data_IF_401878726050
#
_entry.id   IF_401878726050
#
_cell.length_a   1.000
_cell.length_b   1.000
_cell.length_c   1.000
_cell.angle_alpha   90.00
_cell.angle_beta   90.00
_cell.angle_gamma   90.00
#
_symmetry.space_group_name_H-M   'P 1'
#
loop_
_entity.id
_entity.type
_entity.pdbx_description
1 polymer ?
#
# COMPACT_ATOMS: atom_id res chain seq x y z
N UNK A 1 -13.54 -21.42 -24.21
CA UNK A 1 -13.94 -19.69 -24.04
C UNK A 1 -14.75 -20.11 -22.92
N UNK A 2 -14.77 -18.95 -21.48
CA UNK A 2 -15.77 -19.07 -20.38
C UNK A 2 -17.18 -18.44 -21.23
N UNK A 3 -17.99 -19.32 -20.90
CA UNK A 3 -19.43 -18.93 -21.25
C UNK A 3 -20.07 -17.92 -20.24
N UNK A 4 -21.00 -16.56 -22.07
CA UNK A 4 -21.42 -15.27 -20.85
C UNK A 4 -21.90 -15.53 -19.13
N UNK A 5 -22.27 -16.70 -18.92
CA UNK A 5 -23.08 -16.81 -17.74
C UNK A 5 -21.74 -16.92 -16.83
N UNK A 6 -20.70 -17.31 -16.87
CA UNK A 6 -19.91 -17.33 -15.83
C UNK A 6 -19.08 -15.97 -15.57
N UNK A 7 -19.04 -15.05 -16.91
CA UNK A 7 -18.71 -13.81 -16.94
C UNK A 7 -19.33 -12.79 -16.08
N UNK A 8 -20.65 -13.16 -16.11
CA UNK A 8 -21.66 -12.33 -15.41
C UNK A 8 -21.84 -13.10 -13.79
N UNK A 9 -21.76 -13.94 -13.74
CA UNK A 9 -21.44 -14.05 -12.24
C UNK A 9 -20.52 -13.64 -11.43
N UNK A 10 -19.50 -13.82 -12.22
CA UNK A 10 -17.86 -13.37 -11.79
C UNK A 10 -18.16 -11.28 -11.79
N UNK A 11 -18.74 -10.99 -12.38
CA UNK A 11 -19.42 -9.38 -12.65
C UNK A 11 -20.06 -9.46 -11.11
N UNK A 12 -20.89 -9.97 -11.03
CA UNK A 12 -21.43 -9.73 -9.84
C UNK A 12 -20.94 -10.00 -8.85
N UNK A 13 -20.15 -10.78 -8.81
CA UNK A 13 -19.41 -11.41 -7.65
C UNK A 13 -18.51 -10.00 -6.95
N UNK A 14 -18.26 -9.26 -7.82
CA UNK A 14 -17.29 -8.22 -7.71
C UNK A 14 -18.09 -6.81 -7.01
N UNK A 15 -19.36 -7.02 -7.76
CA UNK A 15 -20.41 -5.92 -7.68
C UNK A 15 -20.76 -5.49 -5.94
N UNK A 16 -19.91 -6.47 -5.35
CA UNK A 16 -20.49 -6.74 -3.93
C UNK A 16 -19.10 -6.32 -3.33
N UNK A 17 -17.99 -6.71 -3.88
CA UNK A 17 -16.29 -6.22 -3.28
C UNK A 17 -15.91 -4.83 -2.99
N UNK A 18 -16.14 -4.68 -1.90
CA UNK A 18 -15.18 -3.19 -2.07
C UNK A 18 -13.48 -3.37 -2.02
N UNK A 19 -12.97 -4.45 -1.41
CA UNK A 19 -11.49 -4.83 -1.48
C UNK A 19 -11.54 -5.93 -1.87
N UNK A 20 -10.52 -6.16 -2.49
CA UNK A 20 -9.79 -7.80 -3.47
C UNK A 20 -8.92 -8.21 -2.53
N UNK A 21 -8.50 -9.19 -2.17
CA UNK A 21 -7.08 -9.38 -1.93
C UNK A 21 -6.39 -9.93 -2.68
N UNK A 22 -5.22 -9.63 -2.64
CA UNK A 22 -4.03 -9.88 -3.73
C UNK A 22 -2.68 -10.93 -2.63
N UNK A 23 -3.33 -12.27 -2.27
CA UNK A 23 -2.57 -13.18 -1.59
C UNK A 23 -1.12 -13.23 -1.42
N UNK A 24 -0.45 -12.96 -2.70
CA UNK A 24 0.92 -13.13 -3.05
C UNK A 24 2.03 -11.79 -2.72
N UNK A 25 0.98 -11.27 -2.44
CA UNK A 25 1.76 -9.50 -2.07
C UNK A 25 1.89 -9.59 -0.75
N UNK A 26 0.66 -10.32 0.12
CA UNK A 26 0.50 -10.47 1.60
C UNK A 26 2.00 -10.62 2.17
N UNK A 27 2.80 -10.32 2.90
CA UNK A 27 3.50 -10.51 3.97
C UNK A 27 3.67 -12.12 5.12
N UNK A 28 2.15 -11.65 5.36
CA UNK A 28 1.84 -12.83 6.32
C UNK A 28 1.54 -14.11 5.33
N UNK A 29 1.36 -14.02 4.21
CA UNK A 29 0.97 -14.97 3.06
C UNK A 29 2.82 -16.12 2.52
N UNK A 30 3.75 -14.87 2.55
CA UNK A 30 4.79 -14.98 1.80
C UNK A 30 6.01 -15.72 2.96
N UNK A 31 5.52 -15.40 4.35
CA UNK A 31 6.33 -16.16 5.22
C UNK A 31 5.45 -16.61 6.63
N UNK A 32 5.76 -17.81 6.84
CA UNK A 32 5.22 -18.08 8.10
C UNK A 32 5.53 -17.39 9.72
N UNK A 33 6.58 -16.82 9.27
CA UNK A 33 6.69 -16.34 10.61
C UNK A 33 6.58 -14.28 10.27
N UNK A 34 6.00 -14.00 9.12
CA UNK A 34 5.78 -12.59 9.58
C UNK A 34 4.46 -12.37 10.79
N UNK A 35 5.66 -11.13 11.26
CA UNK A 35 4.31 -10.74 12.40
C UNK A 35 3.24 -9.81 11.74
N UNK A 36 2.97 -9.43 10.42
CA UNK A 36 2.44 -8.24 10.17
C UNK A 36 0.80 -8.71 10.35
N UNK A 37 0.18 -7.77 10.76
CA UNK A 37 -1.34 -7.93 11.09
C UNK A 37 -1.79 -6.69 10.96
N UNK A 38 -1.18 -5.53 10.01
CA UNK A 38 -1.61 -4.02 9.76
C UNK A 38 -3.08 -4.02 9.73
N UNK A 39 -3.31 -4.87 8.73
CA UNK A 39 -4.63 -4.58 7.91
C UNK A 39 -5.65 -5.27 8.64
N UNK A 40 -5.02 -6.02 9.76
CA UNK A 40 -6.38 -6.33 10.49
C UNK A 40 -6.70 -5.84 11.56
N UNK A 41 -5.53 -5.03 12.17
CA UNK A 41 -5.59 -4.24 13.29
C UNK A 41 -6.34 -2.79 13.32
N UNK A 42 -6.70 -2.54 11.58
CA UNK A 42 -6.72 -1.27 11.19
C UNK A 42 -9.04 -1.94 10.85
N UNK A 43 -8.70 -2.69 10.96
CA UNK A 43 -10.37 -3.26 10.28
C UNK A 43 -11.35 -3.11 11.66
N UNK A 44 -11.99 -2.44 11.20
CA UNK A 44 -13.39 -1.94 12.48
C UNK A 44 -14.27 -2.87 12.63
N UNK A 45 -14.24 -4.18 11.38
CA UNK A 45 -14.87 -4.48 11.34
C UNK A 45 -14.92 -6.41 11.81
N UNK A 46 -13.41 -6.31 11.71
CA UNK A 46 -12.88 -7.54 11.99
C UNK A 46 -12.89 -8.94 11.00
N UNK A 47 -12.99 -8.26 9.75
CA UNK A 47 -13.45 -8.51 8.19
C UNK A 47 -12.24 -9.18 7.45
N UNK A 48 -11.08 -9.02 7.82
CA UNK A 48 -9.63 -9.71 7.73
C UNK A 48 -8.77 -10.66 8.28
N UNK A 49 -8.74 -11.89 7.60
CA UNK A 49 -8.04 -13.08 7.68
C UNK A 49 -6.85 -13.60 7.21
N UNK A 50 -5.86 -13.79 8.01
CA UNK A 50 -4.56 -15.11 7.44
C UNK A 50 -4.74 -16.24 8.06
N UNK A 51 -5.26 -17.29 7.09
CA UNK A 51 -5.12 -18.44 7.63
C UNK A 51 -4.89 -19.61 6.52
N UNK A 52 -3.92 -20.60 6.91
CA UNK A 52 -3.22 -21.06 5.71
C UNK A 52 -2.12 -20.78 4.99
N UNK A 53 -1.73 -19.65 4.89
CA UNK A 53 -1.19 -18.59 3.82
C UNK A 53 -2.06 -18.07 2.90
N UNK A 54 -3.15 -17.91 3.45
CA UNK A 54 -4.73 -17.26 2.54
C UNK A 54 -5.10 -16.07 2.85
N UNK A 55 -5.03 -14.91 2.26
CA UNK A 55 -6.02 -13.79 3.14
C UNK A 55 -6.65 -13.44 2.54
N UNK A 56 -7.59 -13.52 3.39
CA UNK A 56 -9.07 -13.08 2.79
C UNK A 56 -9.63 -12.16 3.30
N UNK A 57 -10.92 -11.51 3.10
CA UNK A 57 -11.88 -10.77 3.96
C UNK A 57 -12.92 -11.26 3.41
N UNK A 58 -13.98 -11.30 4.65
CA UNK A 58 -15.37 -11.32 4.82
C UNK A 58 -16.17 -10.30 4.21
N UNK A 59 -16.37 -10.20 2.54
CA UNK A 59 -17.43 -9.60 2.00
C UNK A 59 -18.55 -9.06 2.60
N UNK A 60 -19.45 -10.30 3.44
CA UNK A 60 -20.43 -9.95 4.35
C UNK A 60 -19.94 -8.96 5.88
N UNK A 61 -18.93 -9.10 6.30
CA UNK A 61 -18.90 -8.17 7.50
C UNK A 61 -17.91 -7.24 7.05
N UNK A 62 -17.61 -7.62 6.17
CA UNK A 62 -16.79 -5.82 5.37
C UNK A 62 -17.56 -4.50 5.14
N UNK A 63 -17.35 -3.53 5.81
CA UNK A 63 -18.24 -2.09 5.88
C UNK A 63 -17.50 -1.32 4.99
N UNK A 64 -16.78 -1.75 3.71
CA UNK A 64 -15.75 -0.86 2.73
C UNK A 64 -15.45 0.83 3.26
N UNK A 65 -15.03 0.32 4.54
CA UNK A 65 -14.04 1.63 4.85
C UNK A 65 -12.84 1.58 4.20
N UNK A 66 -12.07 0.92 3.39
CA UNK A 66 -11.22 0.86 3.24
C UNK A 66 -9.41 1.27 3.34
N UNK A 67 -9.56 1.34 5.09
CA UNK A 67 -8.48 1.35 6.12
C UNK A 67 -7.72 0.24 6.03
N UNK A 68 -7.79 -0.85 5.89
CA UNK A 68 -6.81 -1.94 5.02
C UNK A 68 -5.70 -1.67 3.72
N UNK A 69 -6.49 -0.76 3.22
CA UNK A 69 -6.05 -0.87 2.07
C UNK A 69 -5.07 0.17 2.27
N UNK A 70 -5.08 1.36 3.10
CA UNK A 70 -4.00 2.67 3.27
C UNK A 70 -2.79 2.11 3.93
N UNK A 71 -3.31 0.78 5.22
CA UNK A 71 -1.84 0.71 5.98
C UNK A 71 -1.49 -0.80 5.78
N UNK A 72 -1.89 -1.14 4.50
CA UNK A 72 -1.36 -2.59 4.04
C UNK A 72 0.21 -1.96 3.12
N UNK A 73 1.32 -2.16 3.77
CA UNK A 73 2.70 -1.89 3.04
C UNK A 73 2.93 -2.38 1.84
N UNK A 74 2.48 -3.38 1.58
CA UNK A 74 2.52 -4.08 0.22
C UNK A 74 0.96 -4.40 -1.38
N UNK A 75 0.46 -3.07 -0.60
CA UNK A 75 -0.99 -3.28 -1.51
C UNK A 75 -1.46 -4.61 -1.85
N UNK A 76 -1.20 -5.17 -0.64
CA UNK A 76 -1.92 -6.55 -0.50
C UNK A 76 -3.76 -6.76 -1.07
N UNK A 77 -3.73 -5.59 -0.24
CA UNK A 77 -5.59 -4.93 -0.26
C UNK A 77 -5.58 -4.12 -0.85
N UNK A 78 -6.61 -4.59 -2.21
CA UNK A 78 -6.72 -3.69 -3.50
C UNK A 78 -8.02 -3.04 -3.54
N UNK A 79 -8.45 -1.76 -3.08
CA UNK A 79 -9.80 -1.13 -3.33
C UNK A 79 -10.26 -1.34 -4.85
N UNK A 80 -11.29 -1.54 -4.65
CA UNK A 80 -12.30 -1.96 -5.93
C UNK A 80 -13.64 -0.86 -5.69
N UNK A 81 -13.98 -0.02 -5.04
CA UNK A 81 -15.17 0.63 -4.72
C UNK A 81 -14.73 1.97 -3.43
N UNK A 82 -14.62 3.27 -3.78
CA UNK A 82 -14.37 3.11 -4.62
C UNK A 82 -12.61 2.75 -5.54
N UNK A 83 -12.43 2.51 -6.78
CA UNK A 83 -10.52 2.36 -7.09
C UNK A 83 -10.11 3.91 -7.23
N UNK A 84 -9.22 3.18 -6.88
CA UNK A 84 -8.07 4.52 -6.70
C UNK A 84 -7.92 5.63 -8.07
N UNK A 85 -7.93 5.38 -8.89
CA UNK A 85 -8.05 6.30 -10.17
C UNK A 85 -9.29 6.80 -10.05
N UNK A 86 -10.08 6.50 -9.90
CA UNK A 86 -11.65 7.21 -9.61
C UNK A 86 -11.75 7.90 -8.89
N UNK A 87 -11.21 8.12 -7.47
CA UNK A 87 -11.52 8.53 -6.57
C UNK A 87 -10.15 9.97 -6.73
N UNK A 88 -9.29 9.47 -7.04
CA UNK A 88 -8.39 10.93 -7.35
C UNK A 88 -8.69 11.47 -8.66
N UNK A 89 -9.57 10.98 -9.53
CA UNK A 89 -10.07 11.30 -10.90
C UNK A 89 -11.64 12.32 -10.01
N UNK A 90 -12.32 11.79 -9.38
CA UNK A 90 -13.42 12.77 -8.92
C UNK A 90 -12.96 13.71 -8.07
N UNK A 91 -11.43 14.07 -7.39
CA UNK A 91 -10.88 14.78 -6.18
C UNK A 91 -10.22 15.91 -7.26
N UNK A 92 -9.48 15.60 -8.63
CA UNK A 92 -9.54 16.58 -9.10
C UNK A 92 -10.34 17.30 -10.12
N UNK A 93 -11.46 16.37 -10.38
CA UNK A 93 -12.58 17.05 -10.66
C UNK A 93 -13.21 18.30 -9.83
N UNK A 94 -13.66 17.53 -8.69
CA UNK A 94 -14.18 19.01 -7.49
C UNK A 94 -13.11 20.08 -7.25
N UNK A 95 -11.88 19.64 -7.27
CA UNK A 95 -10.78 20.87 -7.15
C UNK A 95 -11.02 22.11 -8.03
N UNK A 96 -11.52 21.41 -9.18
CA UNK A 96 -11.49 22.26 -10.44
C UNK A 96 -12.41 23.04 -10.49
N UNK A 97 -13.36 22.67 -10.06
CA UNK A 97 -14.60 23.56 -9.81
C UNK A 97 -14.69 24.85 -8.66
N UNK A 98 -13.86 24.66 -7.82
CA UNK A 98 -13.62 24.94 -6.27
C UNK A 98 -12.35 26.03 -6.34
N UNK A 99 -11.86 26.15 -7.57
CA UNK A 99 -10.71 27.28 -7.69
C UNK A 99 -9.31 26.94 -7.00
N UNK A 100 -9.16 25.68 -7.09
CA UNK A 100 -7.96 24.98 -6.18
C UNK A 100 -7.78 24.79 -4.93
N UNK A 101 -9.20 24.28 -4.41
CA UNK A 101 -9.27 23.41 -2.87
C UNK A 101 -10.25 22.48 -3.35
N UNK A 102 -9.49 21.13 -2.94
CA UNK A 102 -9.92 19.99 -3.35
C UNK A 102 -10.37 19.74 -1.96
N UNK A 103 -11.80 19.32 -2.11
CA UNK A 103 -12.64 18.75 -0.41
C UNK A 103 -12.93 17.34 -0.69
N UNK A 104 -12.43 16.57 0.01
CA UNK A 104 -13.09 14.91 0.33
C UNK A 104 -13.72 14.87 1.37
N UNK A 105 -14.96 14.94 1.09
CA UNK A 105 -16.15 14.47 2.11
C UNK A 105 -16.57 12.42 2.48
N UNK A 106 -16.70 12.01 3.77
CA UNK A 106 -16.88 10.42 3.65
C UNK A 106 -18.54 10.91 3.58
N UNK A 107 -18.53 9.23 3.22
CA UNK A 107 -20.20 8.96 2.99
C UNK A 107 -21.61 9.69 3.69
N UNK A 108 -20.72 9.48 5.12
CA UNK A 108 -21.68 10.02 6.43
C UNK A 108 -22.21 12.29 5.82
N UNK A 109 -21.06 12.29 5.20
CA UNK A 109 -21.36 14.07 5.21
C UNK A 109 -22.31 13.88 3.84
N UNK A 110 -21.45 13.70 2.98
CA UNK A 110 -22.52 13.40 1.13
C UNK A 110 -23.84 12.89 1.71
N UNK A 111 -24.00 11.74 2.30
CA UNK A 111 -25.33 11.99 2.43
C UNK A 111 -26.99 12.43 3.05
N UNK A 112 -26.15 13.20 3.81
CA UNK A 112 -26.76 14.00 4.14
C UNK A 112 -27.42 15.08 2.95
N UNK A 113 -27.05 15.32 1.55
CA UNK A 113 -27.00 16.13 0.65
C UNK A 113 -27.56 16.98 0.69
N UNK A 114 -26.17 18.34 1.92
CA UNK A 114 -26.45 19.67 2.18
C UNK A 114 -25.18 20.45 0.99
N UNK A 115 -24.28 19.38 0.58
CA UNK A 115 -23.43 19.86 -0.12
C UNK A 115 -23.74 20.10 -1.80
N UNK A 116 -22.93 20.56 -2.80
CA UNK A 116 -22.84 19.91 -4.14
C UNK A 116 -22.07 18.86 -4.69
N UNK A 117 -22.41 18.50 -4.79
CA UNK A 117 -21.73 16.61 -5.56
C UNK A 117 -21.06 16.90 -6.33
N UNK A 118 -20.82 18.28 -7.18
CA UNK A 118 -20.06 18.19 -8.00
C UNK A 118 -18.79 18.86 -7.61
N UNK A 119 -18.65 19.23 -5.95
CA UNK A 119 -17.72 19.89 -5.13
C UNK A 119 -16.70 19.40 -4.48
N UNK A 120 -17.23 18.32 -4.24
CA UNK A 120 -16.36 17.07 -3.75
C UNK A 120 -16.50 15.60 -4.11
N UNK A 121 -14.72 14.77 -3.58
CA UNK A 121 -14.89 13.57 -3.97
C UNK A 121 -15.44 12.70 -2.25
N UNK A 122 -16.31 12.17 -3.00
CA UNK A 122 -17.07 11.01 -1.85
C UNK A 122 -16.13 9.85 -1.68
N UNK A 123 -15.91 9.92 -0.32
CA UNK A 123 -15.19 8.47 0.32
C UNK A 123 -16.25 7.83 0.85
N UNK A 124 -16.14 6.33 0.97
CA UNK A 124 -16.98 5.27 1.97
C UNK A 124 -16.18 5.96 3.41
N UNK A 125 -15.18 6.21 3.84
CA UNK A 125 -14.59 7.13 4.79
C UNK A 125 -13.39 7.37 4.74
N UNK A 126 -12.77 8.25 5.55
CA UNK A 126 -12.08 9.31 5.01
C UNK A 126 -10.31 7.90 5.47
N UNK A 127 -10.76 7.34 6.20
CA UNK A 127 -9.64 6.15 5.98
C UNK A 127 -8.93 5.42 4.99
N UNK A 128 -10.11 5.41 3.92
CA UNK A 128 -9.45 5.22 2.45
C UNK A 128 -8.90 6.19 1.48
N UNK A 129 -8.86 7.33 2.27
CA UNK A 129 -7.63 8.59 2.14
C UNK A 129 -6.30 7.96 1.71
N UNK A 130 -5.39 8.29 1.19
CA UNK A 130 -3.76 7.80 1.11
C UNK A 130 -3.08 9.23 0.87
N UNK A 131 -1.90 8.73 1.36
CA UNK A 131 -0.88 10.00 0.79
C UNK A 131 -0.58 10.25 -0.58
N UNK A 132 -0.65 9.41 -1.22
CA UNK A 132 -0.29 9.63 -3.26
C UNK A 132 -1.81 10.34 -3.27
N UNK A 133 -3.24 10.17 -2.96
CA UNK A 133 -3.88 11.33 -3.37
C UNK A 133 -3.87 12.46 -3.01
N UNK A 134 -3.10 12.63 -1.43
CA UNK A 134 -3.21 14.03 -1.01
C UNK A 134 -2.23 14.34 -1.73
N UNK A 135 -0.93 13.92 -1.63
CA UNK A 135 0.47 14.71 -2.51
C UNK A 135 -0.27 14.46 -3.85
N UNK A 136 -0.52 13.86 -4.68
CA UNK A 136 -0.93 14.30 -6.04
C UNK A 136 -2.04 15.05 -6.41
N UNK A 137 -2.76 15.72 -5.43
CA UNK A 137 -3.50 16.55 -5.20
C UNK A 137 -2.73 17.97 -5.20
N UNK A 138 -1.45 18.18 -4.27
CA UNK A 138 -0.87 18.74 -4.38
C UNK A 138 0.34 19.34 -5.40
N UNK A 139 0.34 17.72 -6.13
CA UNK A 139 1.72 18.02 -6.84
C UNK A 139 0.70 19.15 -8.21
N UNK A 140 -0.64 18.68 -8.93
CA UNK A 140 -1.58 19.64 -9.27
C UNK A 140 -2.10 20.67 -9.48
N UNK A 141 -1.63 21.71 -7.94
CA UNK A 141 -1.40 22.76 -7.99
C UNK A 141 -2.83 22.82 -6.85
N UNK A 142 -3.57 22.23 -5.86
CA UNK A 142 -4.18 22.32 -4.91
C UNK A 142 -3.77 23.44 -4.11
N UNK A 143 -4.31 24.45 -3.83
CA UNK A 143 -4.26 25.43 -2.89
C UNK A 143 -4.05 24.95 -1.81
N UNK A 144 -5.64 24.06 -0.95
CA UNK A 144 -5.73 23.47 0.16
C UNK A 144 -6.40 22.44 -0.07
N UNK A 145 -6.34 21.39 0.76
CA UNK A 145 -7.53 20.20 1.02
C UNK A 145 -7.68 19.64 2.19
N UNK A 146 -9.36 19.69 2.03
CA UNK A 146 -10.29 19.78 3.27
C UNK A 146 -10.88 17.96 3.46
N UNK A 147 -10.31 17.51 4.60
CA UNK A 147 -11.00 16.31 4.59
C UNK A 147 -12.20 16.28 5.55
N UNK A 148 -13.50 16.00 5.04
CA UNK A 148 -14.59 16.69 5.87
C UNK A 148 -15.32 15.22 6.45
N UNK A 149 -15.34 14.64 7.44
CA UNK A 149 -15.87 13.54 8.56
C UNK A 149 -17.22 13.99 9.04
N UNK A 150 -17.83 14.97 9.66
CA UNK A 150 -19.00 15.08 10.29
C UNK A 150 -18.91 14.57 11.56
N UNK A 151 -17.81 14.56 11.84
CA UNK A 151 -17.56 14.34 13.86
C UNK A 151 -17.10 12.52 13.83
N UNK A 152 -16.06 11.98 13.21
CA UNK A 152 -16.05 10.72 13.60
C UNK A 152 -16.30 10.16 14.85
N UNK A 153 -16.48 10.64 15.70
CA UNK A 153 -16.55 10.42 17.34
C UNK A 153 -17.73 9.65 17.16
N UNK A 154 -18.75 10.26 16.96
CA UNK A 154 -20.20 9.61 16.79
C UNK A 154 -20.55 9.03 15.23
N UNK A 155 -19.34 8.39 14.92
CA UNK A 155 -19.36 7.09 13.84
C UNK A 155 -19.14 5.70 14.51
N UNK A 156 -20.14 4.92 13.97
CA UNK A 156 -19.45 3.52 14.62
C UNK A 156 -18.41 3.06 14.20
N UNK A 157 -18.11 3.54 12.86
CA UNK A 157 -16.38 2.87 12.70
C UNK A 157 -15.86 4.13 13.30
N UNK A 158 -15.30 4.57 14.46
CA UNK A 158 -14.84 5.57 15.12
C UNK A 158 -13.29 5.13 15.26
N UNK A 159 -12.92 3.91 15.05
CA UNK A 159 -11.76 3.48 15.40
C UNK A 159 -10.90 3.90 13.96
N UNK A 160 -11.64 3.73 12.99
CA UNK A 160 -10.62 4.19 11.55
C UNK A 160 -10.08 5.59 12.06
N UNK A 161 -10.55 6.62 12.70
CA UNK A 161 -9.92 7.88 12.95
C UNK A 161 -8.75 8.11 13.41
N UNK A 162 -7.73 7.44 13.94
CA UNK A 162 -6.70 8.07 14.38
C UNK A 162 -6.02 7.47 13.14
N UNK A 163 -6.08 6.34 12.03
CA UNK A 163 -5.35 6.38 11.07
C UNK A 163 -5.30 7.35 10.07
N UNK A 164 -6.83 7.74 10.28
CA UNK A 164 -6.73 9.37 8.92
C UNK A 164 -6.00 10.87 9.50
N UNK A 165 -6.02 10.65 11.00
CA UNK A 165 -5.28 11.52 11.43
C UNK A 165 -3.41 11.63 11.13
N UNK A 166 -2.95 10.34 11.23
CA UNK A 166 -1.76 9.96 10.75
C UNK A 166 -1.41 10.23 9.34
N UNK A 167 -2.83 9.96 8.46
CA UNK A 167 -2.25 9.78 7.01
C UNK A 167 -2.09 11.32 6.54
N UNK A 168 -2.62 12.61 7.42
CA UNK A 168 -2.76 13.77 7.06
C UNK A 168 -1.72 14.34 7.93
N UNK A 169 -1.25 13.80 8.95
CA UNK A 169 0.15 14.29 9.44
C UNK A 169 1.11 13.53 8.59
N UNK A 170 1.51 12.64 7.86
CA UNK A 170 2.31 12.21 6.93
C UNK A 170 2.53 12.81 5.81
N UNK A 171 1.28 13.07 5.13
CA UNK A 171 1.13 13.96 4.05
C UNK A 171 1.92 15.32 3.84
N UNK A 172 0.85 15.88 4.87
CA UNK A 172 1.56 17.10 5.56
C UNK A 172 3.38 17.40 6.04
N UNK A 173 3.96 16.37 6.58
CA UNK A 173 5.26 16.28 6.77
C UNK A 173 5.79 16.20 5.03
N UNK A 174 5.37 15.11 4.10
CA UNK A 174 5.96 15.05 3.08
C UNK A 174 5.72 16.11 2.27
N UNK A 175 5.23 16.65 2.01
CA UNK A 175 4.86 18.25 1.03
C UNK A 175 6.00 19.21 1.87
N UNK A 176 6.09 19.17 3.46
CA UNK A 176 7.49 20.63 3.84
C UNK A 176 8.68 19.96 3.74
N UNK A 177 8.81 18.32 3.84
CA UNK A 177 9.99 17.96 3.45
C UNK A 177 10.58 18.60 2.23
N UNK A 178 9.49 18.88 0.69
CA UNK A 178 9.93 19.47 -0.12
C UNK A 178 9.47 20.99 -0.27
N UNK A 179 9.16 21.72 0.70
CA UNK A 179 9.06 22.75 1.14
C UNK A 179 7.75 23.75 0.43
N UNK A 180 6.94 22.79 0.10
CA UNK A 180 5.54 22.87 0.09
C UNK A 180 5.22 23.18 1.45
N UNK A 181 4.31 24.04 1.50
CA UNK A 181 2.97 24.77 2.62
C UNK A 181 2.52 23.31 2.91
N UNK A 182 2.04 23.08 4.50
CA UNK A 182 1.02 21.68 4.94
C UNK A 182 -0.24 22.36 4.39
N UNK A 183 -0.62 21.58 3.30
CA UNK A 183 -2.27 21.75 2.96
C UNK A 183 -3.34 20.92 3.37
N UNK A 184 -2.99 19.91 4.17
CA UNK A 184 -4.48 18.71 4.33
C UNK A 184 -4.94 18.93 5.65
N UNK A 185 -5.95 19.73 5.92
CA UNK A 185 -6.35 19.86 6.89
C UNK A 185 -7.46 18.58 7.13
N UNK A 186 -8.34 19.01 8.17
CA UNK A 186 -9.58 17.48 8.79
C UNK A 186 -10.62 18.81 9.54
N UNK A 187 -11.60 19.11 8.78
CA UNK A 187 -13.21 19.77 9.02
C UNK A 187 -14.30 19.05 9.67
N UNK A 188 -15.33 19.17 10.17
CA UNK A 188 -16.37 18.33 11.14
C UNK A 188 -17.54 18.91 10.25
N UNK A 189 -17.55 19.90 9.29
CA UNK A 189 -18.49 20.81 8.19
C UNK A 189 -17.71 21.21 6.78
N UNK A 190 -18.82 21.19 5.64
CA UNK A 190 -18.00 21.45 4.53
C UNK A 190 -17.99 23.22 4.60
N UNK A 191 -16.51 22.94 3.94
CA UNK A 191 -16.03 24.62 3.73
C UNK A 191 -17.39 25.69 2.82
N UNK A 192 -17.08 27.39 3.11
CA UNK A 192 -18.10 27.64 2.38
C UNK A 192 -18.19 27.24 0.80
N UNK A 193 -19.09 27.73 0.18
CA UNK A 193 -18.80 27.76 -1.40
C UNK A 193 -19.64 26.22 -1.48
N UNK A 194 -19.34 25.50 -0.42
CA UNK A 194 -19.98 23.87 -1.10
C UNK A 194 -21.54 24.08 -0.90
N UNK A 195 -21.94 24.18 -0.21
CA UNK A 195 -23.55 24.85 -0.03
C UNK A 195 -24.67 24.83 -0.68
N UNK A 196 -25.26 23.88 -1.11
CA UNK A 196 -26.45 24.12 -1.57
C UNK A 196 -27.47 24.88 -1.68
N UNK A 197 -27.57 25.84 -2.52
CA UNK A 197 -29.08 27.19 -2.54
C UNK A 197 -30.53 26.29 -2.52
N UNK A 198 -31.09 24.90 -2.80
CA UNK A 198 -31.90 24.29 -2.99
C UNK A 198 -31.47 22.70 -2.82
N UNK A 199 -31.24 22.19 -1.58
CA UNK A 199 -30.98 21.31 -1.36
C UNK A 199 -31.65 20.24 -1.82
N UNK A 200 -33.56 20.35 -1.61
CA UNK A 200 -34.15 19.28 -2.32
C UNK A 200 -34.43 19.00 -3.54
N UNK A 201 -33.60 19.48 -4.50
CA UNK A 201 -34.33 19.30 -6.20
C UNK A 201 -33.03 18.71 -6.65
N UNK A 202 -31.59 18.68 -5.96
CA UNK A 202 -30.39 17.70 -6.52
C UNK A 202 -30.29 16.42 -5.50
N UNK A 203 -30.99 16.11 -5.14
CA UNK A 203 -31.70 14.61 -4.19
C UNK A 203 -31.50 13.56 -5.30
N UNK A 204 -32.52 13.79 -5.91
CA UNK A 204 -32.58 12.69 -7.37
C UNK A 204 -31.79 12.89 -8.53
N UNK A 205 -30.57 14.02 -8.61
CA UNK A 205 -29.73 13.21 -9.96
C UNK A 205 -28.50 12.82 -8.98
N UNK A 206 -28.49 13.58 -7.84
CA UNK A 206 -27.11 13.16 -7.00
C UNK A 206 -27.29 11.21 -7.05
N UNK A 207 -28.11 10.61 -6.63
CA UNK A 207 -28.36 9.62 -6.59
C UNK A 207 -28.06 8.36 -7.97
N UNK A 208 -28.80 9.26 -9.15
CA UNK A 208 -28.63 8.62 -10.36
C UNK A 208 -27.49 8.83 -11.24
N UNK A 209 -26.77 9.59 -10.73
CA UNK A 209 -25.20 10.03 -11.47
C UNK A 209 -24.42 8.86 -10.49
N UNK A 210 -24.81 8.50 -9.52
CA UNK A 210 -23.99 7.47 -8.82
C UNK A 210 -23.78 6.35 -9.56
N UNK A 211 -25.07 5.89 -9.57
CA UNK A 211 -25.55 4.84 -10.40
C UNK A 211 -25.00 4.46 -11.36
N UNK A 212 -24.93 5.60 -12.79
CA UNK A 212 -24.50 5.60 -14.28
C UNK A 212 -22.92 5.74 -14.24
N UNK A 213 -22.20 6.48 -12.93
CA UNK A 213 -20.85 6.07 -12.78
C UNK A 213 -20.76 5.08 -12.23
N UNK A 214 -21.06 4.18 -11.55
CA UNK A 214 -20.74 2.81 -11.15
C UNK A 214 -20.76 1.93 -12.49
N UNK A 215 -21.98 2.44 -13.23
CA UNK A 215 -21.89 1.49 -14.33
C UNK A 215 -20.55 1.55 -15.27
N UNK A 216 -20.42 2.76 -15.65
CA UNK A 216 -18.98 2.25 -16.60
C UNK A 216 -17.50 2.64 -15.70
N UNK A 217 -17.45 2.52 -14.89
CA UNK A 217 -16.31 1.67 -13.72
C UNK A 217 -15.95 0.21 -14.27
N UNK A 218 -17.24 -0.84 -13.92
CA UNK A 218 -17.08 -2.20 -13.87
C UNK A 218 -16.53 -2.16 -15.05
N UNK A 219 -16.83 -1.10 -16.01
CA UNK A 219 -15.66 -1.90 -17.32
C UNK A 219 -14.15 -2.03 -17.59
N UNK A 220 -13.41 -0.72 -16.74
CA UNK A 220 -12.12 -0.33 -16.63
C UNK A 220 -11.38 -1.56 -15.91
N UNK A 221 -12.10 -1.36 -14.54
CA UNK A 221 -11.25 -2.38 -13.30
C UNK A 221 -11.45 -3.64 -13.53
N UNK A 222 -12.62 -3.98 -14.38
CA UNK A 222 -13.01 -5.15 -14.49
C UNK A 222 -11.89 -6.24 -15.67
N UNK A 223 -11.37 -5.42 -16.31
CA UNK A 223 -10.34 -6.37 -17.31
C UNK A 223 -9.38 -6.72 -16.53
N UNK A 224 -8.63 -5.93 -15.46
CA UNK A 224 -7.46 -6.49 -14.66
C UNK A 224 -7.85 -7.30 -13.30
N UNK A 225 -9.03 -7.32 -12.61
CA UNK A 225 -9.72 -8.11 -11.69
C UNK A 225 -10.22 -8.79 -12.45
N UNK A 226 -10.54 -9.10 -13.69
CA UNK A 226 -11.78 -10.43 -14.22
C UNK A 226 -10.34 -11.44 -14.13
N UNK A 227 -9.35 -10.98 -14.94
CA UNK A 227 -8.45 -12.01 -15.55
C UNK A 227 -7.63 -12.63 -14.29
N UNK A 228 -7.76 -11.74 -12.68
CA UNK A 228 -7.14 -12.73 -11.80
C UNK A 228 -8.07 -13.94 -11.01
N UNK A 229 -9.54 -13.34 -11.47
CA UNK A 229 -10.69 -14.16 -10.61
C UNK A 229 -10.86 -14.92 -11.74
N UNK A 230 -11.13 -14.93 -13.19
CA UNK A 230 -11.27 -16.07 -14.03
C UNK A 230 -10.33 -16.92 -13.89
N UNK A 231 -8.79 -16.19 -13.89
CA UNK A 231 -8.33 -17.38 -13.34
C UNK A 231 -8.37 -18.31 -11.96
N UNK A 232 -9.14 -18.18 -11.16
CA UNK A 232 -9.47 -19.03 -9.61
C UNK A 232 -10.58 -19.20 -10.03
N UNK A 233 -11.82 -19.22 -10.97
CA UNK A 233 -13.05 -19.71 -11.14
C UNK A 233 -12.93 -20.92 -11.97
N UNK A 234 -12.34 -20.72 -12.84
CA UNK A 234 -12.10 -21.23 -14.33
C UNK A 234 -11.46 -22.70 -13.76
N UNK A 235 -11.76 -23.31 -12.62
CA UNK A 235 -11.78 -24.76 -12.06
C UNK A 235 -10.32 -24.95 -12.12
N UNK A 236 -8.89 -24.76 -11.90
CA UNK A 236 -8.02 -24.96 -11.62
C UNK A 236 -8.00 -24.97 -9.86
N UNK A 237 -9.06 -25.70 -9.26
CA UNK A 237 -9.00 -26.44 -7.92
C UNK A 237 -7.22 -26.88 -8.00
N UNK A 238 -6.36 -25.82 -6.65
CA UNK A 238 -5.55 -25.95 -6.59
C UNK A 238 -5.34 -27.23 -5.35
N UNK A 239 -5.99 -28.18 -5.73
CA UNK A 239 -5.96 -29.36 -4.68
C UNK A 239 -4.23 -29.88 -5.07
N UNK A 240 -3.49 -29.29 -3.70
CA UNK A 240 -2.45 -30.04 -3.71
C UNK A 240 -1.04 -29.10 -4.05
N UNK A 241 -1.23 -27.84 -4.62
CA UNK A 241 -0.52 -27.00 -4.79
C UNK A 241 0.12 -26.44 -3.61
N UNK A 242 1.55 -26.70 -3.80
CA UNK A 242 2.73 -26.50 -2.43
C UNK A 242 2.73 -24.61 -2.62
N UNK A 243 2.98 -24.48 -1.60
CA UNK A 243 3.23 -22.98 -0.95
C UNK A 243 4.14 -22.38 -1.83
N UNK A 244 4.90 -23.06 -2.63
CA UNK A 244 5.88 -22.60 -3.51
C UNK A 244 5.20 -21.90 -4.79
N UNK A 245 4.05 -23.12 -4.87
CA UNK A 245 3.35 -22.71 -6.51
C UNK A 245 2.41 -21.75 -6.04
N UNK A 246 1.64 -21.80 -5.01
CA UNK A 246 0.91 -20.87 -4.67
C UNK A 246 1.77 -19.27 -4.52
N UNK A 247 2.85 -18.99 -4.54
CA UNK A 247 3.22 -17.69 -4.06
C UNK A 247 3.74 -17.47 -5.59
N UNK A 248 4.36 -18.45 -6.27
CA UNK A 248 4.61 -18.11 -7.79
C UNK A 248 6.24 -18.47 -7.46
N UNK A 249 6.53 -19.49 -7.05
CA UNK A 249 8.22 -19.07 -6.64
C UNK A 249 8.95 -19.54 -7.79
N UNK A 250 9.93 -18.67 -8.84
CA UNK A 250 10.75 -19.70 -9.17
C UNK A 250 11.73 -21.00 -9.11
N UNK A 251 12.20 -21.20 -9.98
CA UNK A 251 12.95 -22.46 -10.01
C UNK A 251 14.15 -22.86 -9.02
N UNK A 252 14.49 -21.37 -8.65
CA UNK A 252 15.99 -20.99 -8.07
C UNK A 252 14.94 -20.72 -6.73
N UNK A 253 14.12 -20.83 -6.78
CA UNK A 253 13.17 -20.47 -4.92
C UNK A 253 13.25 -19.00 -4.92
N UNK A 254 13.53 -18.25 -5.64
CA UNK A 254 13.03 -16.25 -5.94
C UNK A 254 11.48 -16.46 -5.68
N UNK A 255 11.10 -15.53 -4.87
CA UNK A 255 9.99 -15.22 -4.75
C UNK A 255 9.14 -14.07 -6.02
N UNK A 256 8.42 -13.84 -6.25
CA UNK A 256 8.08 -12.65 -7.41
C UNK A 256 8.25 -11.27 -6.45
N UNK A 257 8.35 -10.16 -7.05
CA UNK A 257 8.59 -9.15 -6.61
C UNK A 257 7.52 -7.97 -7.09
N UNK A 258 6.84 -7.45 -6.45
CA UNK A 258 5.65 -6.35 -7.14
C UNK A 258 6.52 -4.90 -6.57
N UNK A 259 6.08 -4.18 -7.72
CA UNK A 259 5.91 -2.49 -7.27
C UNK A 259 4.60 -2.16 -6.69
N UNK A 260 4.71 -1.31 -5.99
CA UNK A 260 3.55 -0.52 -5.34
C UNK A 260 3.35 0.10 -5.85
N UNK A 261 2.23 0.69 -6.34
CA UNK A 261 1.73 1.63 -7.09
C UNK A 261 1.69 3.04 -6.50
N UNK A 262 0.89 3.14 -5.17
CA UNK A 262 0.85 4.32 -4.31
C UNK A 262 2.31 4.80 -3.99
N UNK A 263 3.20 4.23 -3.55
CA UNK A 263 5.04 4.92 -3.06
C UNK A 263 5.34 5.34 -4.77
N UNK A 264 5.55 4.60 -5.68
CA UNK A 264 5.56 5.34 -6.98
C UNK A 264 5.05 6.50 -6.85
N UNK A 265 3.57 7.01 -7.03
CA UNK A 265 2.77 7.82 -6.89
C UNK A 265 3.69 8.92 -5.99
N UNK A 266 3.80 8.75 -4.70
CA UNK A 266 4.27 9.77 -4.30
C UNK A 266 5.39 10.38 -4.35
N UNK A 267 6.62 9.38 -4.76
CA UNK A 267 7.52 9.98 -5.14
C UNK A 267 7.86 10.73 -6.13
N UNK A 268 6.58 10.76 -7.16
CA UNK A 268 6.54 11.39 -8.80
C UNK A 268 5.44 12.86 -8.04
N UNK A 269 4.81 12.49 -7.18
CA UNK A 269 4.50 14.20 -6.60
C UNK A 269 4.83 15.04 -5.82
N UNK A 270 6.04 14.37 -4.82
CA UNK A 270 7.46 15.01 -4.54
C UNK A 270 8.07 15.51 -5.42
N UNK A 271 8.55 15.08 -6.09
CA UNK A 271 9.74 15.53 -7.29
C UNK A 271 8.52 16.90 -7.76
N UNK A 272 7.37 16.44 -8.17
CA UNK A 272 6.79 17.55 -8.63
C UNK A 272 6.38 18.71 -7.82
N UNK A 273 6.50 18.60 -6.42
CA UNK A 273 6.37 19.90 -5.57
C UNK A 273 7.38 20.37 -5.18
N UNK A 274 8.68 20.12 -5.83
CA UNK A 274 10.02 20.53 -5.40
C UNK A 274 11.29 19.96 -5.30
N UNK A 275 12.29 20.86 -4.56
CA UNK A 275 13.57 20.21 -4.25
C UNK A 275 13.43 19.83 -2.68
N UNK A 276 14.16 18.45 -2.40
CA UNK A 276 13.95 18.62 -0.96
C UNK A 276 14.70 19.38 -0.18
N UNK A 277 13.47 20.44 0.92
CA UNK A 277 13.76 21.22 1.50
C UNK A 277 14.74 20.91 3.04
N UNK A 278 14.94 19.40 3.09
CA UNK A 278 15.71 18.61 4.45
C UNK A 278 16.02 17.32 4.31
N UNK A 279 17.01 17.21 4.55
CA UNK A 279 17.66 16.36 5.03
C UNK A 279 17.60 15.05 5.48
N UNK A 280 16.97 14.90 6.09
CA UNK A 280 15.79 13.87 6.44
C UNK A 280 14.52 13.89 6.70
N UNK A 281 13.87 12.67 6.70
CA UNK A 281 12.46 12.65 7.17
C UNK A 281 11.91 11.58 7.86
N UNK A 282 11.18 11.50 8.63
CA UNK A 282 10.36 10.53 9.29
C UNK A 282 9.31 9.59 8.18
N UNK A 283 9.51 8.83 8.02
CA UNK A 283 8.20 8.68 6.98
C UNK A 283 7.82 6.88 7.99
N UNK A 284 6.50 6.82 7.29
CA UNK A 284 5.80 5.36 7.90
C UNK A 284 5.80 4.85 5.94
N UNK A 285 5.96 5.50 5.16
CA UNK A 285 5.96 4.85 3.49
C UNK A 285 7.38 4.07 3.34
N UNK A 286 8.47 5.00 3.30
CA UNK A 286 9.45 4.14 3.08
C UNK A 286 10.86 4.04 4.51
N UNK A 287 11.73 3.08 4.39
CA UNK A 287 12.04 2.59 5.74
C UNK A 287 13.87 2.44 5.02
N UNK A 288 14.90 2.78 6.06
CA UNK A 288 16.35 2.51 5.72
C UNK A 288 16.45 1.13 6.91
N UNK A 289 17.01 0.05 5.96
CA UNK A 289 17.74 -0.92 6.47
C UNK A 289 18.72 -1.19 6.71
N UNK A 290 19.25 -1.37 7.74
CA UNK A 290 20.10 -1.88 8.83
C UNK A 290 20.82 -2.63 9.17
N UNK A 291 22.32 -3.71 8.91
CA UNK A 291 22.37 -4.70 9.30
C UNK A 291 23.45 -5.07 9.83
N UNK A 292 23.64 -5.65 10.95
CA UNK A 292 24.67 -5.62 11.51
C UNK A 292 25.66 -7.16 10.93
N UNK A 293 26.74 -6.57 10.69
CA UNK A 293 27.35 -7.36 9.87
C UNK A 293 28.32 -8.46 10.56
N UNK A 294 28.42 -8.53 11.87
CA UNK A 294 28.94 -9.25 12.95
C UNK A 294 28.31 -10.18 13.49
N UNK A 295 26.64 -10.15 13.31
CA UNK A 295 26.13 -10.80 13.86
C UNK A 295 25.50 -11.75 12.66
N UNK A 296 25.59 -11.27 11.50
CA UNK A 296 24.80 -11.36 10.47
C UNK A 296 25.64 -13.01 9.84
N UNK A 297 24.77 -14.24 9.37
CA UNK A 297 25.62 -15.38 8.42
C UNK A 297 25.48 -15.32 7.33
N UNK A 298 24.96 -14.36 6.23
CA UNK A 298 25.13 -14.18 4.86
C UNK A 298 24.46 -15.00 4.79
N UNK A 299 22.91 -15.54 5.25
CA UNK A 299 22.38 -16.47 4.81
C UNK A 299 21.26 -16.19 3.52
N UNK A 300 21.20 -14.82 3.37
CA UNK A 300 20.72 -13.60 2.20
C UNK A 300 19.05 -14.05 2.16
N UNK A 301 18.53 -14.39 3.46
CA UNK A 301 16.83 -14.47 3.26
C UNK A 301 16.16 -13.55 3.36
N UNK A 302 16.56 -12.27 4.18
CA UNK A 302 16.34 -10.96 4.09
C UNK A 302 16.08 -10.37 2.52
N UNK A 303 16.89 -10.85 1.93
CA UNK A 303 16.45 -10.32 0.18
C UNK A 303 15.65 -11.65 -0.55
N UNK A 304 15.89 -12.78 -0.54
CA UNK A 304 15.06 -13.75 -1.12
C UNK A 304 13.30 -13.36 -0.89
N UNK A 305 13.22 -12.64 0.30
CA UNK A 305 11.38 -12.86 1.10
C UNK A 305 11.11 -10.86 0.86
N UNK A 306 11.81 -10.16 0.63
CA UNK A 306 11.43 -9.03 0.76
C UNK A 306 10.44 -8.64 -1.11
N UNK A 307 9.55 -8.19 -0.34
CA UNK A 307 8.24 -8.33 -1.36
C UNK A 307 8.85 -7.27 -2.63
N UNK A 308 8.98 -6.41 -2.45
CA UNK A 308 9.36 -5.12 -3.59
C UNK A 308 10.77 -5.07 -4.42
N UNK A 309 12.10 -6.42 -3.85
CA UNK A 309 12.96 -6.43 -3.92
C UNK A 309 13.85 -5.16 -3.66
N UNK A 310 13.49 -4.42 -2.83
CA UNK A 310 14.51 -3.01 -1.94
C UNK A 310 15.60 -3.62 -1.67
N UNK A 311 15.64 -5.19 -1.05
CA UNK A 311 16.92 -5.98 -0.50
C UNK A 311 17.01 -7.15 -1.85
N UNK A 312 17.89 -7.21 -2.48
CA UNK A 312 17.93 -7.69 -3.60
C UNK A 312 20.04 -8.40 -3.09
N UNK A 313 19.99 -9.56 -3.79
CA UNK A 313 21.91 -10.11 -3.88
C UNK A 313 22.13 -9.33 -4.90
N UNK A 314 23.64 -8.17 -4.65
CA UNK A 314 24.56 -8.01 -5.66
C UNK A 314 24.97 -9.20 -6.42
N UNK A 315 25.29 -9.12 -7.37
CA UNK A 315 26.29 -9.43 -8.69
C UNK A 315 27.87 -9.79 -8.19
N UNK A 316 27.86 -8.31 -7.51
CA UNK A 316 29.14 -7.55 -7.10
C UNK A 316 29.70 -8.34 -5.94
N UNK A 317 30.95 -8.59 -6.22
CA UNK A 317 31.94 -9.30 -4.91
C UNK A 317 32.67 -8.62 -4.59
N UNK A 318 33.13 -8.75 -3.87
CA UNK A 318 34.30 -7.87 -2.53
C UNK A 318 35.15 -8.31 -3.38
N UNK A 319 36.45 -7.21 -3.39
CA UNK A 319 37.68 -7.32 -3.31
C UNK A 319 38.26 -8.47 -3.09
N UNK A 320 39.13 -9.25 -3.52
CA UNK A 320 40.19 -9.90 -2.64
C UNK A 320 40.92 -9.70 -1.86
N UNK A 321 41.07 -10.52 -0.92
CA UNK A 321 42.46 -9.62 0.74
C UNK A 321 43.74 -9.23 0.27
N UNK A 322 44.24 -8.60 0.58
CA UNK A 322 45.88 -8.35 0.41
C UNK A 322 46.85 -9.72 0.10
N UNK A 323 46.42 -10.59 0.27
CA UNK A 323 47.39 -11.99 -0.30
C UNK A 323 46.75 -12.27 -1.37
N UNK A 324 45.47 -11.96 -2.07
CA UNK A 324 44.84 -12.33 -2.87
C UNK A 324 44.17 -13.32 -2.87
N UNK A 325 44.02 -14.13 -2.00
CA UNK A 325 42.69 -14.91 -1.30
C UNK A 325 41.20 -14.36 -1.76
N UNK A 326 40.16 -14.98 -2.02
CA UNK A 326 39.02 -14.51 -2.54
C UNK A 326 38.26 -13.96 -0.78
N UNK A 327 37.76 -12.78 -0.73
CA UNK A 327 37.33 -12.03 0.91
C UNK A 327 36.39 -13.16 0.87
N UNK A 328 35.83 -13.81 0.15
CA UNK A 328 34.68 -14.99 0.57
C UNK A 328 32.97 -14.40 0.66
N UNK A 329 32.87 -13.26 1.33
CA UNK A 329 32.01 -12.46 1.64
C UNK A 329 31.10 -12.12 0.18
N UNK A 330 29.94 -10.99 0.48
CA UNK A 330 29.02 -10.86 -1.04
C UNK A 330 28.59 -9.54 -0.25
N UNK A 331 27.86 -9.43 -1.17
CA UNK A 331 27.10 -7.98 -1.00
C UNK A 331 25.30 -8.32 -1.06
N UNK A 332 24.87 -7.30 -0.28
CA UNK A 332 23.16 -6.82 -0.88
C UNK A 332 23.42 -5.69 -1.38
N UNK A 333 22.33 -5.79 -1.85
CA UNK A 333 21.75 -3.92 -2.64
C UNK A 333 20.62 -3.58 -2.09
N UNK A 334 20.77 -2.43 -2.04
CA UNK A 334 19.51 -1.89 -0.90
C UNK A 334 19.23 -0.31 -1.79
N UNK A 335 17.35 -0.81 -1.66
CA UNK A 335 17.03 0.69 -2.49
C UNK A 335 16.40 1.14 -1.12
N UNK A 336 16.77 2.57 -0.80
CA UNK A 336 15.54 2.99 -0.11
C UNK A 336 14.22 3.42 -0.78
N UNK A 337 14.21 3.75 -1.90
CA UNK A 337 12.83 4.34 -2.75
C UNK A 337 11.81 2.97 -2.74
N UNK A 338 12.60 2.00 -2.75
CA UNK A 338 11.66 0.64 -2.83
C UNK A 338 11.38 -0.17 -1.61
N UNK A 339 12.18 0.95 -0.03
CA UNK A 339 11.49 -0.10 0.78
C UNK A 339 10.15 0.53 1.73
N UNK A 340 9.46 -0.77 1.69
CA UNK A 340 7.95 -0.34 2.32
C UNK A 340 7.78 -0.59 4.17
N UNK A 341 8.67 -0.34 4.45
CA UNK A 341 8.72 -0.63 5.66
C UNK A 341 7.41 -1.98 6.30
N UNK A 342 7.52 -2.97 5.59
CA UNK A 342 6.95 -4.08 5.91
C UNK A 342 7.22 -4.96 6.91
N UNK A 343 8.60 -5.03 7.32
CA UNK A 343 9.23 -5.41 8.32
C UNK A 343 9.71 -7.33 8.08
N UNK A 344 9.14 -7.59 6.69
CA UNK A 344 9.45 -8.84 6.78
C UNK A 344 10.98 -9.52 6.47
N UNK A 345 11.89 -8.49 6.08
CA UNK A 345 13.24 -8.68 6.77
C UNK A 345 13.56 -8.95 7.81
N UNK A 346 13.32 -8.62 8.84
CA UNK A 346 13.41 -8.36 10.30
C UNK A 346 12.91 -9.79 11.05
N UNK A 347 11.45 -10.35 10.61
CA UNK A 347 10.94 -11.55 10.82
C UNK A 347 11.84 -12.79 10.48
N UNK A 348 11.88 -12.59 8.70
CA UNK A 348 12.79 -13.58 8.30
C UNK A 348 14.17 -14.19 8.98
N UNK A 349 14.75 -13.27 9.63
CA UNK A 349 16.02 -12.80 10.33
C UNK A 349 16.47 -13.60 11.11
N UNK A 350 16.58 -14.90 11.28
CA UNK A 350 17.08 -16.06 12.54
C UNK A 350 17.77 -15.37 13.55
N UNK A 351 18.81 -14.59 13.26
CA UNK A 351 20.21 -13.67 13.42
C UNK A 351 19.38 -12.37 14.40
N UNK A 352 18.53 -11.98 14.34
CA UNK A 352 17.61 -10.94 14.53
C UNK A 352 19.08 -9.31 14.83
N UNK A 353 20.06 -9.83 13.50
CA UNK A 353 20.75 -8.20 12.78
C UNK A 353 20.39 -7.65 12.02
N UNK A 354 19.10 -7.62 11.79
CA UNK A 354 18.59 -6.06 10.81
C UNK A 354 17.70 -5.38 11.75
N UNK A 355 17.81 -4.06 11.59
CA UNK A 355 16.78 -3.08 11.87
C UNK A 355 16.38 -2.30 10.79
N UNK A 356 15.13 -1.68 10.76
CA UNK A 356 14.58 -0.88 9.92
C UNK A 356 14.17 0.25 10.38
N UNK A 357 14.58 1.96 9.96
CA UNK A 357 14.15 3.06 10.83
C UNK A 357 13.49 3.79 9.57
N UNK A 358 12.22 4.34 10.31
CA UNK A 358 11.06 5.21 9.88
C UNK A 358 11.72 6.43 8.79
N UNK A 359 13.27 6.50 9.74
CA UNK A 359 14.04 8.24 9.39
C UNK A 359 15.06 7.66 8.03
N UNK A 360 14.15 8.41 6.70
CA UNK A 360 15.40 8.27 5.41
C UNK A 360 15.64 9.46 5.47
N UNK A 361 17.19 9.02 4.45
CA UNK A 361 17.46 10.80 3.80
C UNK A 361 16.45 11.11 2.79
N UNK A 362 16.61 11.89 2.40
CA UNK A 362 16.07 12.70 1.10
C UNK A 362 16.75 12.35 -0.14
N UNK A 363 17.81 12.65 -0.03
CA UNK A 363 18.25 12.04 -1.87
C UNK A 363 18.35 10.71 -1.60
N UNK A 364 18.06 9.72 -0.56
CA UNK A 364 18.49 8.01 -1.05
C UNK A 364 17.10 7.89 -1.49
N UNK A 365 15.79 8.72 -1.44
CA UNK A 365 14.05 8.50 -2.09
C UNK A 365 14.80 8.84 -3.75
N UNK A 366 15.49 9.68 -4.06
CA UNK A 366 15.85 10.33 -5.37
C UNK A 366 16.74 10.08 -6.61
N UNK A 367 18.21 9.45 -5.58
CA UNK A 367 19.24 9.13 -6.51
C UNK A 367 18.79 7.77 -7.28
N UNK A 368 17.92 6.99 -6.56
CA UNK A 368 17.96 5.72 -7.28
C UNK A 368 19.21 4.77 -6.99
N UNK A 369 20.29 5.13 -6.58
CA UNK A 369 21.21 3.98 -6.48
C UNK A 369 21.15 3.53 -5.36
N UNK A 370 21.79 1.88 -5.82
CA UNK A 370 21.54 1.08 -4.30
C UNK A 370 22.48 1.52 -3.21
N UNK A 371 22.44 1.29 -1.99
CA UNK A 371 23.02 0.90 -0.91
C UNK A 371 24.11 -0.58 -1.04
N UNK A 372 25.05 -0.49 -0.85
CA UNK A 372 25.81 -2.00 -0.93
C UNK A 372 26.09 -2.16 0.65
N UNK A 373 25.70 -3.20 0.91
CA UNK A 373 25.78 -4.07 2.38
C UNK A 373 26.84 -4.76 2.18
N UNK A 374 27.77 -5.12 2.87
CA UNK A 374 28.83 -6.37 2.97
C UNK A 374 28.29 -6.85 3.61
N UNK A 375 28.22 -8.24 3.57
CA UNK A 375 28.08 -9.37 4.15
C UNK A 375 29.33 -10.26 4.05
N UNK A 376 29.36 -10.66 5.63
CA UNK A 376 30.76 -11.35 5.41
C UNK A 376 30.76 -13.16 5.45
N UNK A 377 31.69 -13.11 5.23
CA UNK A 377 32.16 -14.98 4.69
C UNK A 377 30.85 -15.54 5.45
N UNK A 378 29.67 -16.30 5.02
CA UNK A 378 29.03 -17.76 5.63
C UNK A 378 30.10 -17.98 6.06
N UNK A 379 29.46 -18.28 7.54
CA UNK A 379 30.46 -19.59 8.60
C UNK A 379 30.09 -20.82 8.38
N UNK A 380 31.07 -21.73 8.23
CA UNK A 380 30.28 -22.69 8.14
C UNK A 380 29.84 -23.54 9.43
N UNK A 381 28.41 -23.92 9.03
CA UNK A 381 27.55 -24.71 9.86
C UNK A 381 28.13 -25.59 10.74
N UNK A 382 28.57 -26.08 12.06
CA UNK A 382 29.14 -27.39 12.58
C UNK A 382 27.82 -28.39 11.75
N UNK A 383 28.92 -29.32 11.13
CA UNK A 383 28.07 -30.20 10.74
C UNK A 383 27.54 -31.34 11.86
N UNK A 384 26.41 -31.53 11.42
CA UNK A 384 25.16 -32.26 12.41
C UNK A 384 25.82 -33.91 12.54
N UNK A 385 26.68 -34.30 10.72
CA UNK A 385 27.79 -35.46 10.92
C UNK A 385 29.13 -35.77 12.08
N UNK A 386 29.64 -34.27 12.27
CA UNK A 386 30.50 -34.50 13.35
C UNK A 386 30.34 -35.13 14.47
N UNK A 387 29.37 -35.30 14.53
CA UNK A 387 29.22 -36.65 15.90
C UNK A 387 28.87 -38.12 15.92
N UNK A 388 28.61 -38.11 14.95
CA UNK A 388 29.24 -39.93 14.39
C UNK A 388 30.33 -40.80 13.63
N UNK A 389 31.39 -39.49 14.64
CA UNK A 389 32.24 -40.83 14.41
C UNK A 389 32.92 -41.06 15.82
N UNK A 390 32.32 -42.33 16.15
CA UNK A 390 33.12 -43.01 17.67
C UNK A 390 32.37 -44.62 17.25
#
# INVERSE_FOLDING_TARGET
>A
MPNIADIIEVAEELEDKAVVPASKRCVAVRNRNASCRKCIDACPADAISVHNNVLSVDHKACVACGACTVVCPTEALIPVRPADEALEQAAAEAMASLDGRAVIACARIASKGLADPHKFAEAPCLARVDESLLLGLAAVGAKDIVLVDGCCKTCRFRETSPGVDETIASANSLMQAQGAPAMVSRASECPEGLALKNAKSLLGEARRGFFTSATSWTASAAGKTAEMVIRKNLGMKAKDATLREQLGAGASGTLPQFQERRRSQVLDAMDRLGEPAVEQIETRLFGRVEIDASVCNSCGMCAVFCPTGALSKSPIKPSPNADGTPDGGSFLEFSCAECVQCGLCLDACMKKCISVSPQVRTAELFDFEPRFIYLPKPQARPGILSNFKR
#
